data_IF_180978386664
#
_entry.id   IF_180978386664
#
_cell.length_a   1.000
_cell.length_b   1.000
_cell.length_c   1.000
_cell.angle_alpha   90.00
_cell.angle_beta   90.00
_cell.angle_gamma   90.00
#
_symmetry.space_group_name_H-M   'P 1'
#
loop_
_entity.id
_entity.type
_entity.pdbx_description
1 polymer ?
#
# COMPACT_ATOMS: atom_id res chain seq x y z
N UNK A 1 4.30 15.41 12.73
CA UNK A 1 4.32 13.71 12.94
C UNK A 1 3.73 13.51 11.52
N UNK A 2 4.51 12.02 11.20
CA UNK A 2 4.07 11.43 10.10
C UNK A 2 3.26 10.20 10.22
N UNK A 3 2.16 10.31 9.79
CA UNK A 3 0.93 9.31 9.80
C UNK A 3 1.12 8.04 9.49
N UNK A 4 0.84 6.79 9.85
CA UNK A 4 1.13 5.57 9.17
C UNK A 4 0.12 5.43 7.59
N UNK A 5 1.13 5.40 6.60
CA UNK A 5 0.04 5.66 5.45
C UNK A 5 1.12 4.73 4.46
N UNK A 6 0.34 3.72 3.53
CA UNK A 6 0.90 3.22 2.72
C UNK A 6 0.86 4.76 1.23
N UNK A 7 2.41 4.79 1.08
CA UNK A 7 2.70 6.24 0.36
C UNK A 7 3.03 5.69 -1.66
N UNK A 8 1.77 5.57 -2.86
CA UNK A 8 2.30 5.46 -3.99
C UNK A 8 3.21 6.59 -4.37
N UNK A 9 4.08 6.58 -5.16
CA UNK A 9 4.96 7.24 -5.88
C UNK A 9 5.11 7.21 -7.37
N UNK A 10 4.83 8.12 -8.59
CA UNK A 10 5.74 8.26 -9.25
C UNK A 10 6.81 9.24 -9.86
N UNK A 11 7.63 8.11 -9.73
CA UNK A 11 9.02 9.10 -9.97
C UNK A 11 9.33 9.49 -11.16
N UNK A 12 10.08 10.50 -11.47
CA UNK A 12 10.19 11.40 -12.52
C UNK A 12 11.59 10.76 -13.31
N UNK A 13 12.27 9.95 -14.17
CA UNK A 13 12.83 9.70 -14.69
C UNK A 13 13.93 10.82 -14.78
N UNK A 14 15.23 10.30 -14.22
CA UNK A 14 16.42 11.30 -14.46
C UNK A 14 15.96 12.09 -12.77
N UNK A 15 15.23 12.28 -12.38
CA UNK A 15 14.65 13.44 -11.47
C UNK A 15 15.28 12.99 -10.16
N UNK A 16 16.31 13.01 -9.75
CA UNK A 16 16.84 12.69 -8.18
C UNK A 16 15.88 12.60 -7.02
N UNK A 17 15.04 11.63 -7.82
CA UNK A 17 14.30 11.25 -6.10
C UNK A 17 13.04 12.34 -5.78
N UNK A 18 12.56 13.02 -7.09
CA UNK A 18 11.76 13.89 -7.27
C UNK A 18 10.91 12.77 -7.75
N UNK A 19 9.27 12.92 -7.48
CA UNK A 19 7.88 12.31 -8.28
C UNK A 19 7.00 13.32 -8.23
N UNK A 20 6.34 12.85 -9.28
CA UNK A 20 5.83 13.71 -10.51
C UNK A 20 4.24 13.56 -9.52
N UNK A 21 3.58 12.54 -8.90
CA UNK A 21 2.39 12.13 -8.43
C UNK A 21 3.01 11.75 -7.08
N UNK A 22 2.47 11.39 -6.29
CA UNK A 22 2.17 10.92 -4.78
C UNK A 22 0.96 10.96 -4.31
N UNK A 23 0.63 9.85 -3.95
CA UNK A 23 -0.86 9.37 -2.73
C UNK A 23 -0.81 8.50 -1.86
N UNK A 24 -1.17 9.19 -0.53
CA UNK A 24 -1.10 8.41 0.58
C UNK A 24 -2.29 7.47 1.05
N UNK A 25 -2.61 6.48 1.29
CA UNK A 25 -3.52 5.60 1.65
C UNK A 25 -3.01 5.34 3.02
N UNK A 26 -4.01 5.71 4.02
CA UNK A 26 -3.61 5.71 5.40
C UNK A 26 -5.09 4.42 6.45
N UNK A 27 -5.58 4.40 4.85
CA UNK A 27 -6.52 3.49 5.88
C UNK A 27 -7.20 2.26 4.45
N UNK A 28 -7.63 1.04 4.17
CA UNK A 28 -8.29 0.06 3.90
C UNK A 28 -9.20 -0.72 4.73
N UNK A 29 -9.87 -1.26 3.60
CA UNK A 29 -11.21 -2.23 4.20
C UNK A 29 -11.78 -1.60 5.58
N UNK A 30 -11.64 -0.20 5.12
CA UNK A 30 -12.37 0.33 6.75
C UNK A 30 -11.70 0.13 7.95
N UNK A 31 -10.39 -0.39 7.74
CA UNK A 31 -9.18 -0.11 9.02
C UNK A 31 -8.38 0.54 8.73
N UNK A 32 -7.94 1.57 9.37
CA UNK A 32 -6.92 2.49 9.59
C UNK A 32 -5.53 2.10 10.23
N UNK A 33 -4.46 2.59 9.28
CA UNK A 33 -2.81 1.98 9.27
C UNK A 33 -2.67 2.57 10.93
N UNK A 34 -3.07 3.25 11.40
CA UNK A 34 -2.76 4.39 12.35
C UNK A 34 -2.85 3.75 13.81
N UNK A 35 -3.93 3.23 14.05
CA UNK A 35 -4.40 2.46 15.41
C UNK A 35 -5.28 1.04 15.45
N UNK A 36 -5.87 0.37 14.03
CA UNK A 36 -5.84 -0.76 13.83
C UNK A 36 -5.01 -2.19 13.77
N UNK A 37 -3.73 -1.52 13.70
CA UNK A 37 -2.36 -2.45 13.85
C UNK A 37 -1.28 -2.13 14.78
N UNK A 38 -0.73 -2.88 14.87
CA UNK A 38 0.68 -3.14 15.70
C UNK A 38 1.79 -2.79 14.96
N UNK A 39 1.92 -3.74 13.69
CA UNK A 39 2.62 -3.43 12.84
C UNK A 39 1.92 -4.12 10.90
N UNK A 40 3.04 -3.20 10.01
CA UNK A 40 2.57 -3.10 8.83
C UNK A 40 3.85 -2.97 7.91
N UNK A 41 4.22 -4.83 7.30
CA UNK A 41 5.48 -4.70 6.70
C UNK A 41 5.07 -4.68 5.47
N UNK A 42 6.14 -4.29 4.26
CA UNK A 42 5.77 -4.23 2.91
C UNK A 42 6.90 -5.54 2.61
N UNK A 43 6.10 -6.41 1.97
CA UNK A 43 6.84 -7.81 1.65
C UNK A 43 7.68 -7.56 0.15
N UNK A 44 6.75 -7.30 -1.08
CA UNK A 44 7.11 -7.59 -2.37
C UNK A 44 5.77 -6.11 -3.53
N UNK A 45 6.23 -6.01 -4.26
CA UNK A 45 5.20 -5.64 -5.31
C UNK A 45 6.33 -5.68 -6.86
N UNK A 46 5.12 -5.35 -7.54
CA UNK A 46 5.28 -6.00 -8.70
C UNK A 46 4.34 -5.09 -9.89
N UNK A 47 4.61 -4.22 -10.97
CA UNK A 47 3.67 -3.76 -11.57
C UNK A 47 3.23 -5.08 -12.95
N UNK A 48 2.40 -5.12 -12.94
CA UNK A 48 1.75 -6.13 -14.20
C UNK A 48 0.31 -5.33 -15.10
N UNK A 49 0.59 -4.96 -16.15
CA UNK A 49 -0.12 -3.91 -16.93
C UNK A 49 -0.65 -2.67 -16.60
N UNK A 50 -1.33 -2.13 -15.95
CA UNK A 50 -1.63 -0.88 -15.44
C UNK A 50 -1.90 -0.88 -13.79
N UNK A 51 -1.28 -1.70 -13.42
CA UNK A 51 -1.49 -2.13 -12.23
C UNK A 51 -0.67 -2.40 -11.10
N UNK A 52 -0.54 -1.85 -9.85
CA UNK A 52 0.65 -1.99 -8.60
C UNK A 52 0.37 -2.85 -8.01
N UNK A 53 0.60 -4.05 -7.89
CA UNK A 53 -0.19 -5.51 -6.93
C UNK A 53 1.38 -5.66 -5.88
N UNK A 54 0.73 -5.17 -4.75
CA UNK A 54 1.94 -5.43 -3.58
C UNK A 54 1.61 -6.49 -2.60
N UNK A 55 2.58 -6.96 -1.78
CA UNK A 55 1.99 -8.21 -0.64
C UNK A 55 2.71 -7.37 0.64
N UNK A 56 1.44 -7.10 1.48
CA UNK A 56 2.00 -6.69 3.12
C UNK A 56 1.43 -7.95 4.05
N UNK A 57 2.25 -7.67 4.79
CA UNK A 57 2.17 -8.53 6.03
C UNK A 57 1.55 -7.53 7.07
N UNK A 58 0.60 -8.18 7.97
CA UNK A 58 0.12 -7.29 8.90
C UNK A 58 -0.04 -7.79 9.98
N UNK A 59 -0.10 -7.21 11.42
CA UNK A 59 -0.32 -7.84 12.34
C UNK A 59 -1.24 -6.83 13.28
N UNK A 60 -2.87 -7.27 13.36
CA UNK A 60 -3.85 -6.30 13.79
C UNK A 60 -3.57 -6.44 15.61
N UNK A 61 -3.89 -4.55 15.63
CA UNK A 61 -3.72 -4.18 17.51
C UNK A 61 -3.74 -5.66 18.58
N UNK A 62 -3.46 -5.86 19.13
CA UNK A 62 -4.07 -6.94 20.35
C UNK A 62 -4.20 -8.17 19.99
N UNK A 63 -3.35 -8.47 18.95
CA UNK A 63 -3.14 -9.91 18.15
C UNK A 63 -1.61 -10.14 18.03
N UNK A 64 -0.78 -11.36 17.71
CA UNK A 64 -0.27 -11.95 17.57
C UNK A 64 0.04 -12.49 15.80
N UNK A 65 -1.42 -12.56 15.68
CA UNK A 65 -1.30 -13.72 14.28
C UNK A 65 -0.94 -12.45 13.16
N UNK A 66 -0.09 -12.62 12.33
CA UNK A 66 -0.10 -12.69 10.79
C UNK A 66 -1.05 -12.23 9.83
N UNK A 67 -1.55 -11.52 9.02
CA UNK A 67 -2.44 -11.87 7.85
C UNK A 67 -1.58 -10.81 6.91
N UNK A 68 -1.58 -11.92 6.12
CA UNK A 68 -0.44 -11.74 4.26
C UNK A 68 -1.83 -11.27 3.90
N UNK A 69 -1.62 -9.95 2.95
CA UNK A 69 -2.79 -9.49 1.86
C UNK A 69 -1.94 -9.19 0.67
N UNK A 70 -2.77 -9.29 -0.60
CA UNK A 70 -2.44 -9.06 -1.61
C UNK A 70 -3.08 -7.48 -2.05
N UNK A 71 -2.38 -6.64 -2.02
CA UNK A 71 -2.88 -5.18 -2.38
C UNK A 71 -2.93 -4.78 -3.58
N UNK A 72 -3.46 -4.16 -4.70
CA UNK A 72 -4.14 -3.63 -5.54
C UNK A 72 -3.81 -2.12 -5.74
N UNK A 73 -3.44 -1.29 -6.99
CA UNK A 73 -3.39 0.08 -6.86
C UNK A 73 -3.74 0.50 -8.56
N UNK A 74 -4.83 0.69 -8.73
CA UNK A 74 -5.40 1.40 -10.17
C UNK A 74 -4.93 2.39 -10.65
N UNK A 75 -4.53 3.05 -11.98
CA UNK A 75 -4.44 3.90 -12.21
C UNK A 75 -4.66 4.07 -13.08
N UNK A 76 -5.25 5.61 -13.39
CA UNK A 76 -6.33 6.31 -14.00
C UNK A 76 -5.58 7.73 -15.07
N UNK A 77 -5.01 7.62 -15.99
CA UNK A 77 -4.11 9.02 -16.38
C UNK A 77 -3.00 9.35 -16.11
N UNK A 78 -2.50 8.29 -15.29
CA UNK A 78 -0.72 7.89 -14.82
C UNK A 78 -1.23 8.15 -13.07
N UNK A 79 -2.31 8.09 -12.21
CA UNK A 79 -2.53 8.88 -11.13
C UNK A 79 -3.09 7.51 -10.07
N UNK A 80 -2.58 7.73 -9.22
CA UNK A 80 -3.62 6.33 -8.42
C UNK A 80 -4.66 6.66 -8.20
N UNK A 81 -5.32 5.42 -8.13
CA UNK A 81 -6.83 6.19 -7.75
C UNK A 81 -7.42 5.19 -6.24
N UNK A 82 -7.43 4.13 -6.57
CA UNK A 82 -7.73 3.30 -5.54
C UNK A 82 -6.74 2.10 -4.75
N UNK A 83 -6.95 1.93 -3.38
CA UNK A 83 -6.23 0.90 -2.88
C UNK A 83 -6.96 -0.29 -2.41
N UNK A 84 -7.48 -1.51 -3.03
CA UNK A 84 -7.91 -2.89 -2.54
C UNK A 84 -7.18 -3.56 -2.48
N UNK A 85 -7.36 -4.41 -0.87
CA UNK A 85 -6.26 -5.47 -0.83
C UNK A 85 -7.49 -6.73 -0.30
N UNK A 86 -6.79 -7.82 -0.13
CA UNK A 86 -7.63 -9.18 -0.21
C UNK A 86 -6.58 -10.19 0.54
N UNK A 87 -7.07 -11.11 1.05
CA UNK A 87 -6.30 -11.99 1.90
C UNK A 87 -5.91 -12.71 0.84
N UNK A 88 -4.62 -13.30 1.30
CA UNK A 88 -3.70 -13.65 -0.06
C UNK A 88 -3.96 -15.33 1.08
N UNK A 89 -4.79 -16.05 0.19
CA UNK A 89 -4.95 -17.89 0.31
C UNK A 89 -3.67 -18.55 -0.18
N UNK A 90 -2.52 -18.91 0.88
CA UNK A 90 -1.50 -19.50 0.10
C UNK A 90 -2.03 -20.74 0.30
#
# INVERSE_FOLDING_TARGET
MTLPCISIQLQIPGGKGRYSVRKDFCSFDGKSLIDDFSNVEFKRGEFQDDQLRFEIALTPLGTKEIEIKICQVNFKDGQPEELTCQLSYG
#
